data_IF_661684861192
#
_entry.id   IF_661684861192
#
_cell.length_a   1.000
_cell.length_b   1.000
_cell.length_c   1.000
_cell.angle_alpha   90.00
_cell.angle_beta   90.00
_cell.angle_gamma   90.00
#
_symmetry.space_group_name_H-M   'P 1'
#
loop_
_entity.id
_entity.type
_entity.pdbx_description
1 polymer ?
#
# COMPACT_ATOMS: atom_id res chain seq x y z
N UNK A 1 16.72 11.35 -33.43
CA UNK A 1 17.69 9.91 -33.48
C UNK A 1 17.61 9.45 -31.47
N UNK A 2 18.23 10.80 -31.13
CA UNK A 2 18.51 10.45 -29.51
C UNK A 2 17.24 10.17 -28.69
N UNK A 3 16.04 10.68 -28.83
CA UNK A 3 15.15 10.35 -28.08
C UNK A 3 14.29 9.56 -28.64
N UNK A 4 14.44 8.83 -29.56
CA UNK A 4 13.80 7.34 -30.23
C UNK A 4 14.72 6.11 -28.61
N UNK A 5 15.83 6.53 -28.88
CA UNK A 5 16.73 5.80 -28.26
C UNK A 5 16.59 5.44 -26.82
N UNK A 6 16.54 6.82 -26.24
CA UNK A 6 15.94 6.85 -24.40
C UNK A 6 14.48 6.48 -24.06
N UNK A 7 13.56 6.41 -25.33
CA UNK A 7 12.08 6.34 -25.42
C UNK A 7 12.75 4.08 -25.42
N UNK A 8 13.41 3.70 -26.46
CA UNK A 8 13.55 2.31 -26.29
C UNK A 8 13.99 1.97 -24.80
N UNK A 9 14.88 2.26 -24.73
CA UNK A 9 15.48 1.98 -23.31
C UNK A 9 14.63 2.07 -22.13
N UNK A 10 13.76 3.07 -21.83
CA UNK A 10 13.10 3.18 -21.21
C UNK A 10 11.60 1.99 -21.31
N UNK A 11 11.56 1.91 -22.18
CA UNK A 11 10.76 1.05 -22.69
C UNK A 11 11.32 -1.07 -22.23
N UNK A 12 12.09 -0.75 -22.04
CA UNK A 12 13.43 -2.04 -21.98
C UNK A 12 13.39 -2.18 -21.06
N UNK A 13 13.46 -1.22 -19.91
CA UNK A 13 13.81 -1.64 -18.45
C UNK A 13 12.41 -1.56 -17.93
N UNK A 14 11.29 -1.03 -18.44
CA UNK A 14 10.00 -1.25 -18.10
C UNK A 14 9.11 -2.75 -18.05
N UNK A 15 9.57 -3.29 -19.50
CA UNK A 15 9.39 -4.62 -19.73
C UNK A 15 10.67 -5.63 -18.62
N UNK A 16 11.87 -5.46 -18.77
CA UNK A 16 12.51 -6.22 -18.13
C UNK A 16 12.49 -6.03 -16.45
N UNK A 17 12.21 -4.83 -15.82
CA UNK A 17 11.45 -5.00 -14.66
C UNK A 17 9.73 -5.99 -14.40
N UNK A 18 8.95 -5.78 -15.41
CA UNK A 18 7.72 -6.87 -15.79
C UNK A 18 8.33 -8.47 -15.10
N UNK A 19 9.33 -8.65 -16.33
CA UNK A 19 9.99 -10.06 -16.28
C UNK A 19 10.27 -10.48 -14.76
N UNK A 20 10.94 -9.39 -14.04
CA UNK A 20 11.43 -10.12 -12.98
C UNK A 20 10.28 -10.72 -12.47
N UNK A 21 9.20 -9.60 -12.30
CA UNK A 21 7.97 -10.28 -11.19
C UNK A 21 7.73 -11.55 -11.77
N UNK A 22 7.03 -11.76 -13.01
CA UNK A 22 6.97 -12.60 -13.83
C UNK A 22 7.75 -14.05 -13.27
N UNK A 23 9.12 -13.88 -13.59
CA UNK A 23 10.00 -15.03 -13.23
C UNK A 23 10.35 -15.26 -11.56
N UNK A 24 9.88 -14.19 -11.02
CA UNK A 24 10.33 -14.26 -9.47
C UNK A 24 9.08 -15.06 -8.63
N UNK A 25 7.67 -14.96 -9.82
CA UNK A 25 6.55 -15.76 -9.44
C UNK A 25 6.60 -17.01 -9.97
N UNK A 26 7.19 -17.82 -10.37
CA UNK A 26 7.53 -18.80 -11.37
C UNK A 26 8.76 -19.45 -10.54
N UNK A 27 9.58 -18.86 -10.00
CA UNK A 27 10.63 -19.52 -8.93
C UNK A 27 9.95 -19.36 -7.49
N UNK A 28 9.31 -20.01 -7.12
CA UNK A 28 8.49 -20.21 -5.92
C UNK A 28 9.62 -20.00 -4.42
N UNK A 29 10.66 -19.47 -4.37
CA UNK A 29 11.35 -19.43 -3.84
C UNK A 29 12.35 -18.38 -2.87
N UNK A 30 11.69 -17.32 -4.08
CA UNK A 30 12.74 -16.21 -2.52
C UNK A 30 11.93 -14.67 -3.01
N UNK A 31 10.85 -14.61 -2.49
CA UNK A 31 10.14 -13.17 -2.31
C UNK A 31 10.81 -12.96 -1.84
N UNK A 32 11.51 -11.12 -2.31
CA UNK A 32 12.44 -10.64 -2.34
C UNK A 32 11.98 -9.60 -0.98
N UNK A 33 11.43 -10.15 -0.07
CA UNK A 33 11.40 -9.80 1.61
C UNK A 33 13.09 -9.29 1.62
N UNK A 34 13.26 -8.62 2.70
CA UNK A 34 13.78 -7.99 3.40
C UNK A 34 13.65 -9.02 4.38
N UNK A 35 14.34 -10.22 5.19
CA UNK A 35 13.85 -11.29 6.48
C UNK A 35 12.77 -10.41 7.40
N UNK A 36 11.30 -10.13 6.95
CA UNK A 36 10.22 -9.94 7.56
C UNK A 36 10.40 -10.41 8.80
N UNK A 37 11.37 -11.40 9.29
CA UNK A 37 11.02 -12.04 10.62
C UNK A 37 9.75 -12.77 11.51
N UNK A 38 9.13 -12.85 10.32
CA UNK A 38 7.62 -13.28 10.90
C UNK A 38 6.68 -12.24 11.43
N UNK A 39 6.98 -10.70 11.00
CA UNK A 39 6.18 -9.60 11.76
C UNK A 39 4.88 -9.49 11.28
N UNK A 40 4.34 -10.39 10.16
CA UNK A 40 3.03 -10.17 9.23
C UNK A 40 2.36 -11.66 9.02
N UNK A 41 2.82 -12.53 10.24
CA UNK A 41 2.27 -13.76 10.39
C UNK A 41 1.41 -14.45 11.39
N UNK A 42 -0.01 -14.82 10.48
CA UNK A 42 -1.12 -15.21 10.94
C UNK A 42 -1.45 -13.86 12.02
N UNK A 43 -1.79 -12.56 12.08
CA UNK A 43 -2.00 -11.85 12.87
C UNK A 43 -3.71 -11.27 12.49
N UNK A 44 -4.46 -10.71 13.23
CA UNK A 44 -5.94 -9.61 12.56
C UNK A 44 -5.24 -8.20 11.99
N UNK A 45 -5.60 -8.28 10.98
CA UNK A 45 -4.60 -6.91 10.41
C UNK A 45 -5.80 -6.11 9.81
N UNK A 46 -5.91 -4.81 10.32
CA UNK A 46 -6.78 -4.06 9.90
C UNK A 46 -6.20 -3.15 8.79
N UNK A 47 -6.86 -2.76 7.79
CA UNK A 47 -6.52 -2.23 7.06
C UNK A 47 -7.25 -0.75 7.03
N UNK A 48 -7.39 0.46 6.89
CA UNK A 48 -8.16 1.37 7.21
C UNK A 48 -8.14 2.35 6.14
N UNK A 49 -8.80 2.78 5.32
CA UNK A 49 -8.82 3.98 4.12
C UNK A 49 -9.60 4.61 4.24
N UNK A 50 -9.59 5.46 3.07
CA UNK A 50 -10.45 6.77 3.51
C UNK A 50 -11.76 6.14 2.26
N UNK A 51 -11.51 6.36 1.25
CA UNK A 51 -12.53 5.73 0.26
C UNK A 51 -12.62 4.35 -0.18
N UNK A 52 -13.99 3.78 -1.10
CA UNK A 52 -13.94 2.41 -1.12
C UNK A 52 -12.98 3.07 -2.78
N UNK A 53 -12.38 1.46 -3.17
CA UNK A 53 -11.55 1.70 -4.27
C UNK A 53 -10.19 2.21 -3.54
N UNK A 54 -9.90 2.21 -3.05
CA UNK A 54 -8.20 2.56 -1.96
C UNK A 54 -7.59 1.72 -1.86
N UNK A 55 -8.23 0.21 -1.49
CA UNK A 55 -7.63 -0.78 -1.39
C UNK A 55 -7.00 -1.27 -2.63
N UNK A 56 -7.67 -1.72 -3.92
CA UNK A 56 -7.38 -1.61 -5.12
C UNK A 56 -6.71 -0.94 -5.69
N UNK A 57 -6.58 0.11 -5.48
CA UNK A 57 -5.62 1.16 -6.17
C UNK A 57 -4.09 1.06 -5.64
N UNK A 58 -4.16 1.01 -4.10
CA UNK A 58 -2.92 1.70 -3.34
C UNK A 58 -1.91 0.17 -2.15
N UNK A 59 -3.21 -0.97 -2.18
CA UNK A 59 -2.67 -1.71 -1.34
C UNK A 59 -2.58 -2.78 -1.92
N UNK A 60 -3.22 -3.04 -3.29
CA UNK A 60 -2.78 -4.84 -3.42
C UNK A 60 -1.73 -5.53 -3.81
N UNK A 61 -0.44 -5.28 -3.45
CA UNK A 61 0.34 -5.64 -3.22
C UNK A 61 0.77 -5.93 -1.75
N UNK A 62 0.27 -5.26 -0.95
CA UNK A 62 0.09 -5.13 0.85
C UNK A 62 -1.03 -6.60 1.13
N UNK A 63 -2.74 -6.65 -0.14
CA UNK A 63 -3.01 -7.44 0.89
C UNK A 63 -2.82 -8.92 0.49
N UNK A 64 -2.45 -9.05 -0.96
CA UNK A 64 -1.95 -10.63 -1.35
C UNK A 64 -0.72 -10.90 -0.46
N UNK A 65 0.25 -10.05 0.22
CA UNK A 65 1.25 -10.51 0.91
C UNK A 65 1.19 -10.80 1.62
N UNK A 66 0.07 -10.60 2.65
CA UNK A 66 -0.92 -10.48 4.18
C UNK A 66 -1.75 -11.59 3.94
N UNK A 67 -2.06 -11.68 2.81
CA UNK A 67 -3.25 -13.29 2.92
C UNK A 67 -2.58 -14.33 2.24
N UNK A 68 -0.99 -14.51 2.13
CA UNK A 68 -0.79 -15.47 1.59
C UNK A 68 0.14 -15.54 2.94
N UNK A 69 0.38 -14.78 3.84
CA UNK A 69 0.90 -15.39 5.42
C UNK A 69 -0.03 -15.77 6.31
N UNK A 70 -1.33 -16.00 5.59
CA UNK A 70 -2.48 -16.54 6.54
C UNK A 70 -3.33 -15.20 7.62
N UNK A 71 -2.91 -14.02 7.37
CA UNK A 71 -3.39 -13.21 8.33
C UNK A 71 -5.44 -12.65 7.91
N UNK A 72 -5.81 -12.75 9.14
CA UNK A 72 -6.78 -12.63 8.57
C UNK A 72 -6.88 -10.88 8.30
N UNK A 73 -7.73 -10.37 7.35
CA UNK A 73 -7.95 -9.44 6.87
C UNK A 73 -8.94 -8.67 7.15
N UNK A 74 -9.10 -7.84 7.90
CA UNK A 74 -10.03 -6.30 7.93
C UNK A 74 -9.85 -5.20 7.18
N UNK A 75 -10.94 -4.85 6.82
CA UNK A 75 -10.95 -3.53 6.05
C UNK A 75 -12.09 -2.29 6.71
N UNK A 76 -11.88 -1.43 7.15
CA UNK A 76 -12.46 -0.33 7.41
C UNK A 76 -12.19 0.60 6.60
N UNK A 77 -13.39 1.02 5.94
CA UNK A 77 -13.26 2.42 4.96
C UNK A 77 -14.41 3.55 5.95
N UNK A 78 -13.89 4.78 5.64
CA UNK A 78 -14.41 5.58 6.40
C UNK A 78 -15.03 6.92 5.74
N UNK A 79 -15.06 6.17 4.53
CA UNK A 79 -16.29 7.12 4.01
C UNK A 79 -16.91 6.60 2.71
N UNK A 80 -18.20 6.84 2.68
CA UNK A 80 -18.84 6.47 1.51
C UNK A 80 -18.13 6.88 -0.42
N UNK A 81 -17.86 7.51 -0.63
CA UNK A 81 -16.63 7.99 -1.43
C UNK A 81 -17.08 9.31 -1.64
N UNK A 82 -18.00 10.25 -0.29
CA UNK A 82 -17.26 11.87 -1.00
C UNK A 82 -16.37 12.75 -0.78
N UNK A 83 -15.50 13.22 -1.78
CA UNK A 83 -14.33 14.23 -1.51
C UNK A 83 -14.54 15.11 -1.57
N UNK A 84 -13.27 15.51 -0.34
CA UNK A 84 -13.05 16.67 0.40
C UNK A 84 -13.38 16.84 1.66
N UNK A 85 -14.42 16.36 2.40
CA UNK A 85 -14.78 16.46 3.75
C UNK A 85 -13.64 15.83 4.49
N UNK A 86 -13.11 17.22 5.34
CA UNK A 86 -12.38 17.09 6.74
C UNK A 86 -13.20 15.90 7.70
N UNK A 87 -12.43 15.16 7.77
CA UNK A 87 -13.02 14.17 9.17
C UNK A 87 -12.75 14.70 10.37
N UNK A 88 -13.03 14.05 11.19
CA UNK A 88 -13.40 14.24 13.07
C UNK A 88 -12.30 13.11 13.55
N UNK A 89 -11.13 14.33 13.83
CA UNK A 89 -10.33 12.88 14.10
C UNK A 89 -10.29 12.16 15.33
N UNK A 90 -11.32 12.77 16.26
CA UNK A 90 -12.01 12.18 17.75
C UNK A 90 -13.00 10.99 16.99
N UNK A 91 -13.61 11.13 16.21
CA UNK A 91 -14.25 10.08 15.59
C UNK A 91 -13.56 9.52 15.16
N UNK A 92 -12.61 9.31 14.17
CA UNK A 92 -12.18 8.28 13.49
C UNK A 92 -10.75 7.51 14.46
N UNK A 93 -10.48 7.70 15.29
CA UNK A 93 -10.07 7.22 16.78
C UNK A 93 -10.84 6.26 17.23
N UNK A 94 -11.78 6.41 17.84
CA UNK A 94 -12.91 6.41 18.40
C UNK A 94 -13.29 4.28 17.43
N UNK A 95 -13.52 5.33 16.02
CA UNK A 95 -14.03 4.05 15.28
C UNK A 95 -13.05 3.20 15.14
N UNK A 96 -12.08 3.93 14.73
CA UNK A 96 -10.83 2.53 14.54
C UNK A 96 -10.28 1.72 16.02
N UNK A 97 -10.64 2.30 17.31
CA UNK A 97 -10.81 1.54 18.74
C UNK A 97 -11.74 0.82 18.55
N UNK A 98 -13.18 0.98 18.32
CA UNK A 98 -13.77 -0.13 18.70
C UNK A 98 -13.86 -0.89 17.44
N UNK A 99 -13.53 -1.08 16.29
CA UNK A 99 -12.89 -2.10 15.46
C UNK A 99 -12.12 -2.81 15.72
N UNK A 100 -10.75 -2.54 16.34
CA UNK A 100 -9.42 -3.29 16.85
C UNK A 100 -10.12 -4.21 18.02
N UNK A 101 -11.08 -3.65 18.59
CA UNK A 101 -11.81 -4.78 20.32
C UNK A 101 -12.27 -5.26 19.60
N UNK A 102 -13.29 -5.30 18.54
CA UNK A 102 -14.23 -5.77 17.79
C UNK A 102 -13.68 -7.38 17.12
N UNK A 103 -12.97 -6.97 16.34
CA UNK A 103 -12.31 -8.23 15.49
C UNK A 103 -10.59 -8.96 15.95
N UNK A 104 -10.29 -8.20 17.18
CA UNK A 104 -9.08 -8.56 17.89
C UNK A 104 -8.06 -8.33 17.11
N UNK A 105 -7.68 -6.90 16.62
CA UNK A 105 -6.43 -6.69 15.48
C UNK A 105 -5.49 -6.70 16.24
N UNK A 106 -4.31 -6.50 15.67
CA UNK A 106 -3.00 -7.11 16.22
C UNK A 106 -2.21 -5.97 15.36
N UNK A 107 -2.49 -5.68 14.24
CA UNK A 107 -1.61 -4.97 13.37
C UNK A 107 -2.92 -3.76 12.58
N UNK A 108 -2.22 -2.41 12.89
CA UNK A 108 -3.10 -1.34 11.69
C UNK A 108 -2.75 -0.75 10.31
N UNK A 109 -3.07 -0.81 9.29
CA UNK A 109 -1.99 -0.46 7.86
C UNK A 109 -3.18 0.43 7.64
N UNK A 110 -2.39 1.95 7.12
CA UNK A 110 -2.82 2.89 6.83
C UNK A 110 -1.87 3.85 6.07
N UNK A 111 -2.71 4.79 5.25
CA UNK A 111 -1.83 5.84 4.51
C UNK A 111 -1.02 6.30 5.48
N UNK A 112 0.60 7.06 4.98
CA UNK A 112 1.44 8.21 5.46
C UNK A 112 0.81 9.32 5.61
N UNK A 113 1.47 9.79 6.49
CA UNK A 113 1.42 11.91 6.39
C UNK A 113 1.16 12.14 5.02
N UNK A 114 2.23 12.37 4.20
CA UNK A 114 1.82 12.71 3.13
C UNK A 114 0.21 12.72 2.27
N UNK A 115 -0.17 11.18 2.83
CA UNK A 115 -1.80 10.94 1.70
C UNK A 115 -1.51 10.25 0.05
N UNK A 116 -0.55 9.56 -0.38
CA UNK A 116 -0.16 9.27 -1.44
C UNK A 116 0.19 10.69 -2.46
N UNK A 117 -1.03 11.37 -2.44
CA UNK A 117 -1.43 12.79 -3.48
C UNK A 117 -1.58 13.75 -2.93
N UNK A 118 -0.99 13.98 -1.29
CA UNK A 118 -1.60 15.21 -0.21
C UNK A 118 -3.32 15.05 -0.21
N UNK A 119 -4.00 14.24 -0.20
CA UNK A 119 -5.43 14.47 -0.46
C UNK A 119 -5.77 14.05 0.82
N UNK A 120 -6.52 15.09 1.56
CA UNK A 120 -6.66 15.38 2.69
C UNK A 120 -7.57 14.28 3.57
N UNK A 121 -8.55 13.41 2.70
CA UNK A 121 -9.07 12.16 3.76
C UNK A 121 -8.09 11.10 4.21
N UNK A 122 -6.92 10.53 3.55
CA UNK A 122 -5.67 10.02 3.58
C UNK A 122 -4.92 10.28 4.81
N UNK A 123 -4.81 11.81 4.62
CA UNK A 123 -4.29 12.65 5.80
C UNK A 123 -4.96 12.40 7.40
N UNK A 124 -6.31 12.51 6.95
CA UNK A 124 -6.95 12.23 8.18
C UNK A 124 -7.28 11.26 8.54
N UNK A 125 -6.83 10.02 7.92
CA UNK A 125 -6.88 8.58 8.38
C UNK A 125 -5.89 8.16 8.97
N UNK A 126 -4.92 8.95 8.42
CA UNK A 126 -3.45 9.16 9.30
C UNK A 126 -2.89 9.25 10.67
N UNK A 127 -3.39 10.76 10.57
CA UNK A 127 -4.03 11.52 12.08
C UNK A 127 -4.89 10.79 12.77
N UNK A 128 -5.71 9.77 12.43
CA UNK A 128 -6.80 9.20 13.03
C UNK A 128 -5.63 8.30 14.07
N UNK A 129 -5.43 6.82 13.12
CA UNK A 129 -4.38 6.22 13.86
C UNK A 129 -3.50 6.90 14.97
N UNK A 130 -2.77 7.75 14.15
CA UNK A 130 -1.45 8.22 15.39
C UNK A 130 -2.26 8.54 16.62
N UNK A 131 -3.46 9.37 16.41
CA UNK A 131 -3.94 10.11 17.74
C UNK A 131 -4.41 8.51 18.34
N UNK A 132 -5.13 7.80 17.84
CA UNK A 132 -5.13 6.51 18.65
C UNK A 132 -3.71 5.84 19.07
N UNK A 133 -2.60 5.67 18.73
CA UNK A 133 -1.26 5.18 19.27
C UNK A 133 -0.91 6.26 20.37
N UNK A 134 -1.13 7.64 20.50
CA UNK A 134 -0.74 8.16 21.73
C UNK A 134 -1.74 8.03 22.59
N UNK A 135 -3.10 7.59 22.90
CA UNK A 135 -3.63 7.23 23.66
C UNK A 135 -3.36 5.70 24.19
N UNK A 136 -2.71 6.29 25.40
CA UNK A 136 -1.78 4.68 26.16
C UNK A 136 -3.11 3.86 26.57
N UNK A 137 -4.48 4.05 26.22
CA UNK A 137 -5.20 2.48 26.63
C UNK A 137 -5.07 1.05 25.46
N UNK A 138 -3.87 1.31 24.23
CA UNK A 138 -4.17 0.09 23.36
C UNK A 138 -2.65 0.10 22.70
N UNK A 139 -1.36 -0.07 23.88
CA UNK A 139 -0.12 -0.17 23.99
C UNK A 139 0.20 -1.71 22.99
N UNK A 140 -0.45 -2.42 22.83
CA UNK A 140 -0.37 -3.90 22.24
C UNK A 140 -1.06 -3.61 20.02
N UNK A 141 -1.27 -3.01 19.84
CA UNK A 141 -1.57 -2.84 18.39
C UNK A 141 -0.71 -1.88 17.84
N UNK A 142 0.26 -2.71 16.71
CA UNK A 142 1.43 -2.16 16.03
C UNK A 142 0.25 -1.60 14.94
N UNK A 143 0.96 -0.55 13.82
CA UNK A 143 0.59 0.85 13.26
C UNK A 143 2.00 0.61 12.18
N UNK A 144 1.15 0.42 10.93
CA UNK A 144 1.96 0.77 9.74
C UNK A 144 1.57 1.62 8.87
N UNK A 145 2.51 2.11 7.76
CA UNK A 145 1.91 2.96 6.61
C UNK A 145 2.47 2.89 5.58
N UNK A 146 1.75 2.97 4.37
CA UNK A 146 2.25 3.14 3.51
C UNK A 146 3.27 4.57 2.66
N UNK A 147 4.16 3.98 2.40
CA UNK A 147 5.18 5.27 2.04
C UNK A 147 4.82 5.89 0.75
N UNK A 148 4.19 7.14 0.87
CA UNK A 148 4.24 7.98 -0.53
C UNK A 148 5.36 8.31 -1.62
N UNK A 149 5.20 7.83 -2.46
CA UNK A 149 6.11 8.61 -3.81
C UNK A 149 5.88 9.50 -4.54
N UNK A 150 7.09 10.16 -4.65
CA UNK A 150 6.76 11.47 -5.73
C UNK A 150 6.15 11.25 -6.79
N UNK A 151 5.85 12.31 -7.53
CA UNK A 151 5.27 11.67 -9.06
C UNK A 151 5.58 11.00 -10.36
N UNK A 152 6.94 11.54 -10.50
CA UNK A 152 8.04 10.17 -11.28
C UNK A 152 7.71 8.68 -10.97
N UNK A 153 8.04 8.26 -9.42
CA UNK A 153 8.17 7.15 -8.77
C UNK A 153 6.66 6.59 -9.11
N UNK A 154 5.83 7.27 -8.77
CA UNK A 154 4.27 7.13 -8.77
C UNK A 154 4.01 6.47 -10.43
N UNK A 155 4.25 7.39 -11.71
CA UNK A 155 3.96 6.62 -12.31
C UNK A 155 4.88 6.16 -13.52
N UNK A 156 6.39 5.42 -12.68
CA UNK A 156 7.59 4.67 -12.94
C UNK A 156 6.85 2.86 -13.39
N UNK A 157 6.03 2.67 -12.80
CA UNK A 157 5.36 1.05 -12.72
C UNK A 157 6.31 -0.28 -12.23
N UNK A 158 6.53 -0.39 -12.76
CA UNK A 158 7.08 -1.75 -12.31
C UNK A 158 9.15 -1.79 -12.07
N UNK A 159 9.11 -0.52 -12.95
CA UNK A 159 10.57 0.32 -12.45
C UNK A 159 10.36 0.54 -11.19
N UNK A 160 10.08 1.07 -10.35
CA UNK A 160 9.83 1.40 -9.42
C UNK A 160 10.25 0.44 -7.74
N UNK A 161 10.30 -1.23 -8.64
CA UNK A 161 10.59 -2.10 -7.65
C UNK A 161 12.32 -1.81 -7.64
N UNK A 162 12.81 -1.43 -8.42
CA UNK A 162 14.11 -1.36 -8.11
C UNK A 162 14.66 -0.22 -6.88
N UNK A 163 14.42 0.59 -7.42
CA UNK A 163 14.17 1.67 -6.53
C UNK A 163 13.96 1.69 -5.35
N UNK A 164 12.56 1.27 -4.95
CA UNK A 164 12.06 0.92 -3.64
C UNK A 164 13.24 -0.01 -2.96
N UNK A 165 13.84 -0.80 -3.69
CA UNK A 165 14.73 -2.28 -2.58
C UNK A 165 15.81 -1.07 -2.68
N UNK A 166 16.29 -0.63 -3.54
CA UNK A 166 17.49 0.61 -3.28
C UNK A 166 17.68 1.25 -2.21
N UNK A 167 16.03 1.93 -1.94
CA UNK A 167 16.29 2.71 -0.88
C UNK A 167 15.70 2.61 0.27
N UNK A 168 15.07 0.79 0.45
CA UNK A 168 15.14 0.36 1.44
C UNK A 168 15.95 -0.25 2.24
N UNK A 169 17.44 -0.54 1.31
CA UNK A 169 18.52 -0.61 1.59
C UNK A 169 19.31 0.61 2.08
N UNK A 170 19.08 1.59 1.85
CA UNK A 170 20.08 3.21 2.13
C UNK A 170 19.20 3.81 3.59
N UNK A 171 18.13 3.26 3.65
CA UNK A 171 16.94 4.16 4.88
C UNK A 171 17.89 3.60 6.10
N UNK A 172 18.76 4.81 6.97
CA UNK A 172 18.81 4.70 8.00
C UNK A 172 18.55 4.85 9.31
N UNK A 173 17.20 4.97 9.15
CA UNK A 173 16.38 5.51 10.31
C UNK A 173 14.74 4.54 10.03
N UNK A 174 14.94 3.60 10.64
CA UNK A 174 13.54 2.56 11.10
C UNK A 174 13.28 1.62 9.98
N UNK A 175 12.90 0.70 10.08
CA UNK A 175 12.51 -0.64 9.10
C UNK A 175 11.57 -0.35 8.06
N UNK A 176 11.73 -0.35 6.76
CA UNK A 176 10.96 -0.21 5.92
C UNK A 176 10.24 -1.78 5.02
N UNK A 177 9.51 -2.16 5.25
CA UNK A 177 9.49 -3.16 4.75
C UNK A 177 8.57 -2.83 2.95
N UNK A 178 9.43 -3.18 1.88
CA UNK A 178 8.71 -3.56 0.53
C UNK A 178 8.34 -4.76 0.18
N UNK A 179 6.59 -4.71 -0.23
CA UNK A 179 6.14 -6.01 -0.03
C UNK A 179 5.75 -5.82 -2.32
N UNK A 180 6.39 -7.01 -2.58
CA UNK A 180 6.18 -7.23 -4.34
C UNK A 180 4.58 -7.44 -4.51
N UNK A 181 3.84 -7.11 -5.48
CA UNK A 181 3.13 -7.66 -6.03
C UNK A 181 3.16 -8.74 -7.20
N UNK A 182 2.86 -9.99 -6.89
CA UNK A 182 3.49 -11.08 -8.10
C UNK A 182 2.19 -11.22 -8.92
N UNK A 183 1.17 -11.12 -8.67
CA UNK A 183 0.11 -10.92 -9.34
C UNK A 183 -0.75 -9.60 -9.49
N UNK A 184 0.24 -8.68 -10.47
CA UNK A 184 -0.64 -7.34 -10.87
C UNK A 184 -1.95 -7.17 -11.62
N UNK A 185 -2.44 -8.20 -12.25
CA UNK A 185 -3.28 -8.76 -12.77
C UNK A 185 -5.05 -8.43 -11.77
N UNK A 186 -3.95 -9.54 -10.78
CA UNK A 186 -5.26 -8.97 -9.34
C UNK A 186 -5.87 -7.25 -9.01
N UNK A 187 -4.66 -6.74 -9.01
CA UNK A 187 -4.79 -5.38 -8.96
C UNK A 187 -6.00 -4.56 -9.81
N UNK A 188 -5.68 -5.01 -11.13
CA UNK A 188 -6.75 -4.36 -12.16
C UNK A 188 -8.16 -5.50 -12.06
N UNK A 189 -8.02 -6.40 -11.63
CA UNK A 189 -8.87 -7.14 -11.64
C UNK A 189 -9.98 -6.76 -10.62
N UNK A 190 -9.39 -6.54 -9.32
CA UNK A 190 -10.04 -5.72 -8.08
C UNK A 190 -10.51 -4.79 -8.36
N UNK A 191 -9.66 -3.88 -8.89
CA UNK A 191 -10.16 -1.91 -9.39
C UNK A 191 -11.79 -2.34 -9.78
N UNK A 192 -11.79 -3.26 -11.06
CA UNK A 192 -12.63 -3.31 -12.11
C UNK A 192 -13.83 -3.68 -11.27
N UNK A 193 -14.17 -4.56 -10.12
CA UNK A 193 -14.98 -4.38 -9.50
C UNK A 193 -15.95 -3.64 -9.18
N UNK A 194 -14.83 -2.33 -8.70
CA UNK A 194 -15.95 -0.64 -8.69
C UNK A 194 -16.50 0.18 -9.72
N UNK A 195 -17.67 -0.76 -10.50
CA UNK A 195 -18.20 -0.25 -11.24
C UNK A 195 -18.49 1.01 -11.63
N UNK A 196 -18.88 1.82 -10.80
CA UNK A 196 -18.87 3.10 -10.59
C UNK A 196 -17.47 3.66 -10.86
N UNK A 197 -16.43 3.27 -10.57
CA UNK A 197 -14.90 3.68 -10.77
C UNK A 197 -14.19 3.49 -11.55
N UNK A 198 -14.40 2.20 -12.19
CA UNK A 198 -13.65 1.90 -13.31
C UNK A 198 -13.73 2.55 -14.62
N UNK A 199 -13.44 3.57 -14.74
CA UNK A 199 -13.28 4.53 -15.66
C UNK A 199 -11.70 4.71 -16.36
N UNK A 200 -11.44 5.57 -17.65
CA UNK A 200 -10.18 5.62 -18.23
C UNK A 200 -9.14 5.95 -17.60
N UNK A 201 -9.11 6.87 -16.66
CA UNK A 201 -7.87 7.12 -15.73
C UNK A 201 -7.41 6.73 -14.83
N UNK A 202 -8.39 5.54 -14.59
CA UNK A 202 -8.00 4.38 -13.26
C UNK A 202 -7.62 3.26 -14.19
N UNK A 203 -7.75 2.89 -15.13
CA UNK A 203 -7.25 2.24 -15.81
C UNK A 203 -5.75 1.99 -16.42
N UNK A 204 -5.69 3.80 -16.37
CA UNK A 204 -3.99 4.24 -17.23
C UNK A 204 -3.53 4.00 -15.51
N UNK A 205 -4.28 4.44 -14.68
CA UNK A 205 -3.11 4.49 -13.20
C UNK A 205 -2.80 3.29 -12.60
N UNK A 206 -3.75 2.19 -12.54
CA UNK A 206 -3.76 0.66 -12.29
C UNK A 206 -2.99 0.32 -12.86
N UNK A 207 -2.46 0.58 -14.12
CA UNK A 207 -1.75 -0.08 -15.34
C UNK A 207 -0.30 0.27 -15.15
N UNK A 208 0.04 1.72 -14.86
CA UNK A 208 1.38 2.60 -14.76
C UNK A 208 2.07 2.96 -13.31
N UNK A 209 0.87 2.83 -12.06
CA UNK A 209 1.16 3.06 -10.65
C UNK A 209 2.10 2.04 -10.33
N UNK A 210 3.39 2.43 -9.81
CA UNK A 210 4.15 1.54 -8.55
C UNK A 210 3.40 1.10 -7.70
N UNK A 211 2.52 1.63 -7.22
CA UNK A 211 1.61 1.52 -5.99
C UNK A 211 0.62 -0.54 -6.78
N UNK A 212 0.76 -0.46 -7.97
CA UNK A 212 0.39 -1.97 -8.53
C UNK A 212 1.53 -2.81 -8.48
N UNK A 213 2.75 -2.48 -8.30
CA UNK A 213 3.67 -3.17 -8.21
C UNK A 213 4.54 -3.69 -7.21
N UNK A 214 4.53 -2.58 -6.12
CA UNK A 214 5.19 -2.78 -4.78
C UNK A 214 4.52 -1.71 -3.88
N UNK A 215 4.61 -2.17 -2.58
CA UNK A 215 4.06 -1.49 -1.48
C UNK A 215 5.30 -1.30 -0.54
N UNK A 216 5.90 -0.08 -0.04
CA UNK A 216 7.13 -0.18 0.91
C UNK A 216 6.21 0.47 2.42
N UNK A 217 6.15 -0.41 3.15
CA UNK A 217 5.58 -0.19 4.75
C UNK A 217 6.50 0.40 5.43
N UNK A 218 6.57 1.48 6.56
CA UNK A 218 6.83 2.14 7.04
C UNK A 218 6.07 1.91 8.29
N UNK A 219 6.63 1.39 9.80
CA UNK A 219 6.51 1.48 10.93
C UNK A 219 5.82 3.10 11.44
N UNK A 220 4.70 3.06 12.36
CA UNK A 220 4.66 4.33 12.57
C UNK A 220 4.91 4.52 14.31
N UNK A 221 5.88 5.43 14.08
CA UNK A 221 6.64 5.40 15.79
C UNK A 221 5.27 6.72 16.78
#
# INVERSE_FOLDING_TARGET
MEWLVIIITLVVLWVASLFKILHQSLSASQAAVLNDGGVFRNRNVLLVIAHPDDESMFFTPTLNYLSSRGCNLHILCMSTGWFWQIMELKLLSKIIKEEIVNCAIDLVITFDNYGVSGHCNHQDVHQGVRKLLQDTSHKEVEAWELVSTNILRKYSGPVDIWLSLLSAKFHLSGVVHCLLNEHPRRSLAAMAQHKSQWVWFRKLFVSFSSYTYVNCLKKIN
#
